data_IF_002660281037
#
_entry.id   IF_002660281037
#
_cell.length_a   1.000
_cell.length_b   1.000
_cell.length_c   1.000
_cell.angle_alpha   90.00
_cell.angle_beta   90.00
_cell.angle_gamma   90.00
#
_symmetry.space_group_name_H-M   'P 1'
#
loop_
_entity.id
_entity.type
_entity.pdbx_description
1 polymer ?
#
# COMPACT_ATOMS: atom_id res chain seq x y z
N UNK A 1 -24.31 -10.63 19.55
CA UNK A 1 -24.62 -11.75 18.26
C UNK A 1 -23.10 -12.77 18.84
N UNK A 2 -22.75 -14.03 18.32
CA UNK A 2 -22.48 -15.19 18.75
C UNK A 2 -20.79 -15.11 17.94
N UNK A 3 -19.77 -15.61 17.90
CA UNK A 3 -18.46 -15.43 17.38
C UNK A 3 -18.55 -16.83 16.07
N UNK A 4 -19.54 -17.38 16.57
CA UNK A 4 -19.33 -18.67 15.73
C UNK A 4 -20.29 -18.14 14.27
N UNK A 5 -21.54 -17.64 14.48
CA UNK A 5 -22.47 -16.61 13.45
C UNK A 5 -21.02 -15.83 12.79
N UNK A 6 -20.65 -15.08 13.19
CA UNK A 6 -19.63 -14.43 12.31
C UNK A 6 -18.50 -14.82 11.72
N UNK A 7 -18.21 -15.73 12.47
CA UNK A 7 -17.09 -16.97 11.71
C UNK A 7 -17.25 -17.67 10.42
N UNK A 8 -18.66 -17.84 10.81
CA UNK A 8 -19.70 -18.73 9.49
C UNK A 8 -19.71 -17.58 8.16
N UNK A 9 -20.26 -16.61 8.91
CA UNK A 9 -20.50 -15.42 7.60
C UNK A 9 -19.20 -14.97 7.11
N UNK A 10 -18.27 -15.06 7.97
CA UNK A 10 -16.83 -14.70 7.10
C UNK A 10 -16.47 -15.97 6.11
N UNK A 11 -17.21 -17.18 6.77
CA UNK A 11 -16.12 -18.61 5.39
C UNK A 11 -17.30 -18.54 4.46
N UNK A 12 -18.56 -17.84 4.70
CA UNK A 12 -19.36 -17.78 3.50
C UNK A 12 -18.85 -16.91 2.14
N UNK A 13 -18.43 -15.54 2.76
CA UNK A 13 -18.20 -14.30 2.50
C UNK A 13 -16.78 -14.71 1.11
N UNK A 14 -15.69 -15.58 2.18
CA UNK A 14 -14.51 -16.29 1.77
C UNK A 14 -14.80 -16.92 0.47
N UNK A 15 -15.61 -17.69 0.77
CA UNK A 15 -16.26 -18.60 -0.21
C UNK A 15 -16.45 -18.22 -1.52
N UNK A 16 -17.64 -17.08 -1.38
CA UNK A 16 -18.02 -16.39 -2.28
C UNK A 16 -16.89 -15.90 -3.08
N UNK A 17 -15.74 -14.87 -2.51
CA UNK A 17 -14.83 -14.25 -3.33
C UNK A 17 -14.12 -15.55 -4.02
N UNK A 18 -13.63 -16.75 -3.25
CA UNK A 18 -12.96 -17.64 -3.87
C UNK A 18 -13.27 -18.22 -4.99
N UNK A 19 -14.52 -18.29 -5.10
CA UNK A 19 -15.91 -19.09 -5.51
C UNK A 19 -14.84 -21.00 -5.51
N UNK A 20 -15.01 -20.90 -4.28
CA UNK A 20 -14.85 -22.36 -3.61
C UNK A 20 -16.43 -22.81 -2.39
N UNK A 21 -16.49 -24.05 -2.72
CA UNK A 21 -17.71 -24.11 -1.55
C UNK A 21 -16.91 -23.75 -0.11
N UNK A 22 -18.07 -23.56 0.41
CA UNK A 22 -17.57 -23.07 2.10
C UNK A 22 -17.13 -24.00 2.95
N UNK A 23 -17.47 -25.46 2.83
CA UNK A 23 -16.70 -26.62 3.33
C UNK A 23 -15.67 -26.49 3.31
N UNK A 24 -15.17 -26.42 1.87
CA UNK A 24 -13.81 -26.44 1.75
C UNK A 24 -12.71 -25.45 2.45
N UNK A 25 -13.06 -24.33 3.43
CA UNK A 25 -12.89 -23.31 3.92
C UNK A 25 -12.80 -23.71 5.70
N UNK A 26 -11.58 -24.60 5.81
CA UNK A 26 -11.21 -24.79 7.06
C UNK A 26 -10.73 -23.67 8.05
N UNK A 27 -10.84 -24.24 9.23
CA UNK A 27 -10.46 -22.56 10.32
C UNK A 27 -8.71 -22.37 9.99
N UNK A 28 -7.62 -23.36 9.80
CA UNK A 28 -6.75 -23.59 9.28
C UNK A 28 -6.25 -22.80 8.13
N UNK A 29 -7.26 -23.06 7.25
CA UNK A 29 -6.87 -21.79 5.57
C UNK A 29 -6.51 -21.00 5.70
N UNK A 30 -5.23 -21.19 4.84
CA UNK A 30 -4.54 -19.66 4.52
C UNK A 30 -4.91 -18.91 3.66
N UNK A 31 -5.55 -17.85 4.32
CA UNK A 31 -6.61 -16.99 3.28
C UNK A 31 -5.82 -16.52 1.96
N UNK A 32 -4.63 -16.50 1.74
CA UNK A 32 -4.11 -16.05 0.66
C UNK A 32 -3.66 -17.30 -0.32
N UNK A 33 -4.22 -18.44 -0.06
CA UNK A 33 -3.56 -19.84 -1.04
C UNK A 33 -5.09 -19.80 -1.37
N UNK A 34 -6.30 -19.70 -0.84
CA UNK A 34 -7.20 -19.40 -1.78
C UNK A 34 -7.55 -19.18 -2.87
N UNK A 35 -7.94 -19.49 -4.08
CA UNK A 35 -7.99 -18.93 -5.30
C UNK A 35 -8.66 -17.74 -6.03
N UNK A 36 -7.62 -16.76 -6.05
CA UNK A 36 -7.59 -15.57 -6.59
C UNK A 36 -7.88 -14.58 -5.60
N UNK A 37 -7.48 -15.51 -3.78
CA UNK A 37 -7.40 -14.24 -2.81
C UNK A 37 -6.06 -13.64 -2.36
N UNK A 38 -6.15 -12.64 -3.02
CA UNK A 38 -4.65 -11.53 -2.82
C UNK A 38 -5.10 -10.96 -1.40
N UNK A 39 -4.71 -9.81 -0.66
CA UNK A 39 -4.44 -9.09 0.22
C UNK A 39 -5.54 -8.07 0.11
N UNK A 40 -5.90 -7.73 -0.90
CA UNK A 40 -7.09 -6.85 -1.64
C UNK A 40 -8.61 -7.50 -1.29
N UNK A 41 -8.48 -8.95 -2.18
CA UNK A 41 -9.94 -9.66 -1.55
C UNK A 41 -10.49 -9.86 -0.18
N UNK A 42 -9.16 -10.07 0.88
CA UNK A 42 -9.20 -10.54 1.98
C UNK A 42 -9.74 -9.21 2.96
N UNK A 43 -9.17 -7.93 2.27
CA UNK A 43 -9.60 -6.87 3.09
C UNK A 43 -10.93 -6.37 2.41
N UNK A 44 -11.53 -6.49 1.09
CA UNK A 44 -12.73 -6.38 1.08
C UNK A 44 -13.98 -7.67 2.18
N UNK A 45 -13.60 -8.37 2.69
CA UNK A 45 -14.31 -9.79 3.04
C UNK A 45 -14.50 -8.78 5.09
N UNK A 46 -13.13 -8.36 4.72
CA UNK A 46 -12.95 -7.96 6.41
C UNK A 46 -13.80 -5.87 6.03
N UNK A 47 -13.89 -5.69 5.56
CA UNK A 47 -14.82 -4.96 4.80
C UNK A 47 -16.32 -4.75 4.65
N UNK A 48 -16.65 -5.54 4.70
CA UNK A 48 -18.00 -6.46 4.14
C UNK A 48 -18.60 -6.67 5.77
N UNK A 49 -17.89 -7.47 6.41
CA UNK A 49 -17.71 -7.76 7.77
C UNK A 49 -18.27 -6.63 8.62
N UNK A 50 -17.15 -5.60 8.90
CA UNK A 50 -17.42 -3.89 9.30
C UNK A 50 -18.84 -3.23 8.65
N UNK A 51 -18.99 -3.64 7.59
CA UNK A 51 -20.16 -2.78 7.83
C UNK A 51 -21.28 -3.78 8.04
N UNK A 52 -21.68 -4.81 7.74
CA UNK A 52 -22.53 -6.22 7.97
C UNK A 52 -23.05 -6.01 9.40
N UNK A 53 -21.86 -5.98 10.27
CA UNK A 53 -22.06 -5.97 11.94
C UNK A 53 -21.70 -4.44 12.51
N UNK A 54 -21.93 -3.07 12.20
CA UNK A 54 -21.60 -2.11 12.26
C UNK A 54 -19.96 -2.00 13.35
N UNK A 55 -19.08 -3.15 13.25
CA UNK A 55 -17.55 -2.97 13.55
C UNK A 55 -16.79 -1.92 12.83
N UNK A 56 -15.80 -2.03 13.72
CA UNK A 56 -14.53 -1.14 13.25
C UNK A 56 -13.17 -2.19 13.67
N UNK A 57 -12.90 -2.92 12.60
CA UNK A 57 -11.64 -4.06 12.80
C UNK A 57 -10.37 -2.84 13.51
N UNK A 58 -9.83 -2.96 14.39
CA UNK A 58 -8.63 -1.93 14.33
C UNK A 58 -7.30 -2.71 13.77
N UNK A 59 -7.13 -1.98 13.08
CA UNK A 59 -5.62 -2.55 12.47
C UNK A 59 -4.34 -3.32 12.55
N UNK A 60 -4.83 -2.86 13.79
CA UNK A 60 -3.19 -3.50 14.60
C UNK A 60 -3.73 -5.64 14.82
N UNK A 61 -4.95 -5.71 14.42
CA UNK A 61 -5.43 -7.07 14.21
C UNK A 61 -5.31 -7.89 13.02
N UNK A 62 -5.49 -6.64 11.77
CA UNK A 62 -5.33 -7.07 10.35
C UNK A 62 -3.87 -7.41 10.12
N UNK A 63 -2.38 -7.13 10.67
CA UNK A 63 -1.61 -7.08 10.40
C UNK A 63 -1.31 -8.71 10.59
N UNK A 64 -1.68 -9.50 11.45
CA UNK A 64 -1.39 -11.25 11.68
C UNK A 64 -2.45 -11.59 11.00
N UNK A 65 -3.56 -11.54 10.34
CA UNK A 65 -4.15 -12.27 9.65
C UNK A 65 -3.83 -12.91 8.47
N UNK A 66 -3.58 -14.13 8.85
CA UNK A 66 -3.31 -15.55 7.67
C UNK A 66 -4.35 -16.40 7.76
N UNK A 67 -5.12 -16.71 8.54
CA UNK A 67 -6.09 -17.52 8.54
C UNK A 67 -7.55 -17.29 8.60
N UNK A 68 -8.60 -18.37 9.00
CA UNK A 68 -9.99 -18.16 8.62
C UNK A 68 -9.98 -17.59 10.33
N UNK A 69 -9.46 -18.58 11.18
CA UNK A 69 -9.53 -18.76 12.94
C UNK A 69 -8.55 -17.21 13.38
N UNK A 70 -7.92 -16.60 12.34
CA UNK A 70 -7.62 -15.61 12.75
C UNK A 70 -8.56 -14.34 12.78
N UNK A 71 -9.17 -14.50 11.26
CA UNK A 71 -10.36 -13.49 11.19
C UNK A 71 -11.10 -13.72 11.88
N UNK A 72 -11.66 -15.01 12.39
CA UNK A 72 -12.22 -14.82 14.02
C UNK A 72 -12.18 -14.91 14.96
N UNK A 73 -11.33 -14.65 15.27
CA UNK A 73 -10.77 -14.19 16.69
C UNK A 73 -9.76 -12.87 16.78
N UNK A 74 -10.23 -11.73 15.67
CA UNK A 74 -10.29 -10.90 15.64
C UNK A 74 -11.45 -9.83 15.81
N UNK A 75 -12.39 -10.68 15.06
CA UNK A 75 -13.78 -10.19 15.11
C UNK A 75 -14.74 -10.65 16.20
N UNK A 76 -14.39 -11.52 17.36
CA UNK A 76 -15.02 -11.90 18.50
C UNK A 76 -14.33 -10.71 19.72
N UNK A 77 -12.77 -10.35 19.52
CA UNK A 77 -12.39 -9.80 20.47
C UNK A 77 -12.52 -8.02 20.04
N UNK A 78 -12.93 -7.88 18.91
CA UNK A 78 -14.06 -6.42 18.53
C UNK A 78 -15.66 -6.25 18.77
N UNK A 79 -16.17 -7.53 19.01
CA UNK A 79 -17.48 -7.58 19.20
C UNK A 79 -17.89 -7.90 20.73
N UNK A 80 -16.79 -7.77 21.12
CA UNK A 80 -17.01 -7.59 22.81
C UNK A 80 -17.51 -5.90 23.02
N UNK A 81 -18.10 -5.96 24.10
CA UNK A 81 -18.79 -3.96 24.40
C UNK A 81 -17.39 -3.49 25.04
N UNK A 82 -16.67 -2.76 24.38
CA UNK A 82 -15.83 -1.96 24.91
C UNK A 82 -16.67 -0.76 26.03
N UNK A 83 -15.68 -0.12 26.88
CA UNK A 83 -16.12 0.95 27.76
C UNK A 83 -16.24 2.06 27.03
N UNK A 84 -17.13 2.71 27.25
CA UNK A 84 -17.94 3.99 26.20
C UNK A 84 -16.71 4.70 26.01
N UNK A 85 -16.52 4.69 25.08
CA UNK A 85 -15.50 5.43 23.98
C UNK A 85 -16.28 6.16 23.06
N UNK A 86 -16.02 7.86 23.32
CA UNK A 86 -17.06 9.05 22.90
C UNK A 86 -17.06 8.63 20.93
N UNK A 87 -18.58 8.38 20.67
CA UNK A 87 -18.66 8.07 19.44
C UNK A 87 -18.18 8.84 18.10
N UNK A 88 -17.13 8.76 17.50
CA UNK A 88 -17.02 9.64 16.14
C UNK A 88 -18.27 9.13 15.08
N UNK A 89 -18.60 10.79 15.18
CA UNK A 89 -19.62 10.68 13.84
C UNK A 89 -19.60 9.51 12.81
N UNK A 90 -20.61 8.32 12.30
CA UNK A 90 -20.27 7.66 11.65
C UNK A 90 -21.06 8.58 10.51
N UNK A 91 -20.48 8.24 8.93
CA UNK A 91 -21.26 8.72 7.71
C UNK A 91 -22.12 7.04 6.87
N UNK A 92 -23.24 7.51 7.54
CA UNK A 92 -24.10 6.83 6.95
C UNK A 92 -23.30 5.80 5.62
N UNK A 93 -23.09 4.80 5.46
CA UNK A 93 -22.60 3.82 4.31
C UNK A 93 -23.91 3.85 3.08
N UNK A 94 -23.20 4.31 1.41
CA UNK A 94 -24.35 4.02 0.53
C UNK A 94 -24.96 2.84 0.06
N UNK A 95 -26.45 2.43 0.19
CA UNK A 95 -26.97 1.15 -0.25
C UNK A 95 -26.37 0.87 -1.58
N UNK A 96 -25.88 -0.91 -1.47
CA UNK A 96 -25.55 -1.70 -2.72
C UNK A 96 -26.37 -2.11 -3.97
N UNK A 97 -26.15 -2.08 -5.07
CA UNK A 97 -26.53 -2.90 -5.91
C UNK A 97 -25.84 -4.18 -6.02
N UNK A 98 -26.82 -5.41 -6.43
CA UNK A 98 -26.61 -6.65 -6.00
C UNK A 98 -25.26 -7.55 -6.69
N UNK A 99 -24.82 -8.23 -5.90
CA UNK A 99 -23.53 -8.58 -7.02
C UNK A 99 -23.63 -9.86 -8.28
N UNK A 100 -23.03 -9.51 -9.28
CA UNK A 100 -23.28 -10.07 -10.26
C UNK A 100 -24.42 -9.20 -11.43
N UNK A 101 -25.06 -8.38 -10.71
CA UNK A 101 -25.67 -7.16 -12.01
C UNK A 101 -24.33 -6.26 -12.76
N UNK A 102 -24.87 -6.26 -14.09
CA UNK A 102 -24.59 -5.23 -15.42
C UNK A 102 -24.03 -4.08 -14.31
N UNK A 103 -22.25 -3.35 -14.13
CA UNK A 103 -21.97 -2.39 -13.74
C UNK A 103 -23.42 -0.84 -14.10
N UNK A 104 -23.73 -0.16 -12.94
CA UNK A 104 -24.82 0.69 -13.01
C UNK A 104 -24.25 2.03 -14.38
N UNK A 105 -25.31 2.36 -14.86
CA UNK A 105 -24.92 3.59 -15.78
C UNK A 105 -24.20 4.63 -14.55
N UNK A 106 -24.37 4.50 -13.61
CA UNK A 106 -23.41 5.63 -12.41
C UNK A 106 -21.67 5.19 -12.22
N UNK A 107 -21.84 3.51 -11.97
CA UNK A 107 -20.34 3.40 -12.08
C UNK A 107 -19.72 3.20 -13.64
N UNK A 108 -20.15 3.05 -14.96
CA UNK A 108 -19.79 2.58 -15.98
C UNK A 108 -18.99 4.51 -15.99
N UNK A 109 -19.80 5.56 -15.72
CA UNK A 109 -19.81 6.64 -15.95
C UNK A 109 -18.16 7.12 -15.21
N UNK A 110 -17.91 6.47 -13.70
CA UNK A 110 -16.61 6.59 -12.74
C UNK A 110 -15.54 6.05 -13.69
N UNK A 111 -15.47 4.89 -14.41
CA UNK A 111 -14.53 3.97 -14.69
C UNK A 111 -14.56 5.08 -16.10
N UNK A 112 -15.15 5.21 -16.86
CA UNK A 112 -15.02 6.47 -18.29
C UNK A 112 -14.31 7.54 -17.26
N UNK A 113 -14.60 8.55 -16.90
CA UNK A 113 -13.94 9.37 -16.14
C UNK A 113 -12.39 9.13 -15.84
N UNK A 114 -12.26 8.42 -15.34
CA UNK A 114 -10.99 7.55 -14.67
C UNK A 114 -10.47 7.40 -16.11
N UNK A 115 -10.55 7.03 -16.90
CA UNK A 115 -10.03 6.79 -18.31
C UNK A 115 -9.59 7.78 -18.85
N UNK A 116 -10.51 8.80 -18.95
CA UNK A 116 -9.89 10.67 -19.82
C UNK A 116 -9.17 11.39 -19.16
N UNK A 117 -8.73 10.91 -17.42
CA UNK A 117 -7.88 11.44 -17.10
C UNK A 117 -6.44 10.52 -16.92
N UNK A 118 -6.65 9.15 -17.23
CA UNK A 118 -5.51 8.45 -17.02
C UNK A 118 -3.98 8.81 -18.12
N UNK A 119 -2.72 8.78 -17.66
CA UNK A 119 -1.54 9.22 -18.41
C UNK A 119 -1.41 7.69 -18.46
N UNK A 120 -1.35 7.71 -19.44
CA UNK A 120 -1.12 5.79 -19.73
C UNK A 120 0.50 5.42 -19.44
N UNK A 121 1.29 4.90 -19.06
CA UNK A 121 2.36 4.76 -19.28
C UNK A 121 3.49 4.52 -20.71
N UNK A 122 4.49 5.13 -20.52
CA UNK A 122 5.07 5.33 -21.57
C UNK A 122 5.45 3.83 -22.25
N UNK A 123 5.19 3.99 -23.64
CA UNK A 123 5.21 2.59 -24.93
C UNK A 123 6.88 1.92 -24.68
N UNK A 124 7.75 2.88 -24.13
CA UNK A 124 9.11 2.13 -23.85
C UNK A 124 8.98 1.89 -22.55
N UNK A 125 7.98 1.73 -21.98
CA UNK A 125 8.01 1.07 -20.42
C UNK A 125 6.64 0.42 -20.32
N UNK A 126 5.88 0.04 -21.15
CA UNK A 126 4.29 -0.40 -20.99
C UNK A 126 5.15 -1.84 -21.11
N UNK A 127 4.39 -2.63 -20.35
CA UNK A 127 4.28 -4.43 -20.56
C UNK A 127 2.72 -4.80 -19.97
N UNK A 128 2.17 -5.59 -21.24
CA UNK A 128 1.17 -6.13 -21.41
C UNK A 128 1.31 -7.57 -21.04
N UNK A 129 1.02 -7.79 -19.32
CA UNK A 129 1.21 -8.83 -18.70
C UNK A 129 -0.02 -9.23 -17.88
N UNK A 130 -1.25 -8.51 -17.89
CA UNK A 130 -2.45 -9.34 -17.17
C UNK A 130 -2.94 -9.34 -18.10
N UNK A 131 -3.63 -10.42 -17.45
CA UNK A 131 -4.88 -11.25 -18.23
C UNK A 131 -6.23 -10.42 -17.75
N UNK A 132 -7.20 -10.46 -19.28
CA UNK A 132 -8.36 -10.08 -18.42
C UNK A 132 -9.20 -10.91 -17.27
N UNK A 133 -8.99 -12.05 -17.05
CA UNK A 133 -9.64 -12.39 -15.20
C UNK A 133 -8.42 -11.96 -14.60
N UNK A 134 -7.82 -11.32 -14.34
CA UNK A 134 -7.12 -10.60 -13.57
C UNK A 134 -7.15 -9.06 -13.54
N UNK A 135 -7.76 -8.92 -15.02
CA UNK A 135 -7.87 -7.23 -14.77
C UNK A 135 -9.22 -6.84 -14.06
N UNK A 136 -10.13 -7.99 -14.11
CA UNK A 136 -11.78 -8.28 -13.53
C UNK A 136 -11.73 -8.31 -12.54
N UNK A 137 -10.35 -8.83 -12.41
CA UNK A 137 -10.56 -9.15 -10.28
C UNK A 137 -9.66 -7.82 -9.68
N UNK A 138 -8.87 -7.18 -10.41
CA UNK A 138 -8.39 -5.87 -9.76
C UNK A 138 -9.17 -4.81 -9.84
N UNK A 139 -10.18 -4.53 -11.13
CA UNK A 139 -10.80 -3.73 -11.24
C UNK A 139 -12.20 -3.77 -10.49
N UNK A 140 -12.74 -5.19 -9.90
CA UNK A 140 -14.12 -5.36 -9.48
C UNK A 140 -15.02 -5.05 -10.47
N UNK A 141 -15.31 -5.40 -11.61
CA UNK A 141 -15.87 -4.91 -13.02
C UNK A 141 -16.38 -6.28 -13.62
N UNK A 142 -17.32 -6.31 -14.12
CA UNK A 142 -17.81 -7.19 -15.23
C UNK A 142 -16.87 -6.66 -16.79
N UNK A 143 -17.29 -8.23 -17.62
CA UNK A 143 -16.52 -8.11 -18.96
C UNK A 143 -17.25 -6.89 -20.05
N UNK A 144 -18.17 -6.77 -19.59
CA UNK A 144 -19.42 -5.48 -20.99
C UNK A 144 -18.54 -4.05 -20.54
N UNK A 145 -17.77 -3.83 -18.92
CA UNK A 145 -17.08 -2.58 -18.50
C UNK A 145 -16.03 -3.09 -19.30
N UNK A 146 -15.37 -3.97 -19.18
CA UNK A 146 -13.75 -3.83 -19.49
C UNK A 146 -14.34 -3.57 -20.65
N UNK A 147 -14.85 -4.57 -21.57
CA UNK A 147 -15.13 -4.66 -23.31
C UNK A 147 -15.71 -2.63 -23.57
N UNK A 148 -15.94 -1.71 -22.78
CA UNK A 148 -16.55 -0.59 -22.97
C UNK A 148 -15.16 0.37 -22.52
N UNK A 149 -14.42 0.11 -22.09
CA UNK A 149 -12.96 0.91 -21.58
C UNK A 149 -12.24 0.22 -22.60
N UNK A 150 -12.17 -0.76 -23.32
CA UNK A 150 -11.22 -0.68 -24.59
C UNK A 150 -11.35 -0.11 -25.19
N UNK A 151 -12.97 0.11 -25.94
CA UNK A 151 -13.84 0.65 -27.00
C UNK A 151 -13.23 1.98 -26.71
N UNK A 152 -13.02 2.54 -25.96
CA UNK A 152 -13.05 4.17 -25.31
C UNK A 152 -11.11 4.49 -25.28
N UNK A 153 -10.50 3.74 -25.65
CA UNK A 153 -9.31 3.87 -25.37
C UNK A 153 -8.56 2.98 -24.25
N UNK A 154 -8.59 2.30 -23.93
CA UNK A 154 -7.67 1.58 -22.78
C UNK A 154 -6.92 0.84 -23.43
N UNK A 155 -5.65 0.88 -23.25
CA UNK A 155 -4.82 0.62 -24.16
C UNK A 155 -4.77 -1.24 -23.92
N UNK A 156 -4.42 -2.12 -24.68
CA UNK A 156 -4.25 -3.72 -24.88
C UNK A 156 -3.24 -4.13 -25.38
N UNK A 157 -2.13 -5.01 -25.50
CA UNK A 157 -1.72 -5.88 -26.52
C UNK A 157 -2.34 -7.16 -26.55
N UNK A 158 -2.57 -7.75 -27.56
CA UNK A 158 -2.49 -9.24 -28.05
C UNK A 158 -2.18 -10.27 -27.18
N UNK A 159 -2.46 -11.31 -26.69
CA UNK A 159 -2.37 -12.36 -25.58
C UNK A 159 -2.52 -13.59 -26.22
N UNK A 160 -2.07 -14.75 -25.89
CA UNK A 160 -2.61 -16.18 -26.51
C UNK A 160 -4.06 -16.36 -25.91
N UNK A 161 -4.35 -15.78 -24.83
CA UNK A 161 -5.71 -16.35 -24.14
C UNK A 161 -6.54 -14.88 -24.38
N UNK A 162 -6.30 -13.77 -25.22
CA UNK A 162 -7.10 -12.54 -25.71
C UNK A 162 -6.31 -11.50 -25.12
N UNK A 163 -7.05 -10.35 -24.93
CA UNK A 163 -6.44 -9.28 -24.49
C UNK A 163 -5.48 -9.33 -23.31
N UNK A 164 -4.67 -8.89 -23.18
CA UNK A 164 -3.41 -8.22 -21.89
C UNK A 164 -3.19 -7.02 -21.54
N UNK A 165 -3.32 -6.37 -20.87
CA UNK A 165 -3.33 -4.94 -19.97
C UNK A 165 -2.15 -4.78 -19.52
N UNK A 166 -1.31 -3.32 -19.27
CA UNK A 166 -0.48 -2.85 -18.88
C UNK A 166 -0.89 -2.85 -17.08
N UNK A 167 0.17 -3.36 -16.51
CA UNK A 167 -0.73 -3.71 -14.74
C UNK A 167 -0.49 -1.76 -14.02
N UNK A 168 -0.11 -0.81 -14.30
CA UNK A 168 0.16 0.15 -14.28
C UNK A 168 -0.96 0.80 -14.82
N UNK A 169 -1.48 0.89 -15.81
CA UNK A 169 -2.40 1.65 -16.67
C UNK A 169 -4.05 0.88 -15.58
N UNK A 170 -3.92 -0.32 -15.37
CA UNK A 170 -5.20 -0.92 -14.70
C UNK A 170 -5.19 -0.13 -13.11
N UNK A 171 -3.95 -0.62 -13.10
CA UNK A 171 -4.47 -0.22 -11.35
C UNK A 171 -4.32 1.53 -11.21
N UNK A 172 -3.83 2.29 -11.68
CA UNK A 172 -4.41 3.75 -12.08
C UNK A 172 -5.75 3.86 -12.42
N UNK A 173 -6.23 3.12 -13.41
CA UNK A 173 -7.82 3.45 -13.64
C UNK A 173 -8.44 3.21 -12.64
N UNK A 174 -8.27 1.65 -12.12
CA UNK A 174 -9.02 1.17 -10.56
C UNK A 174 -9.08 2.25 -9.96
N UNK A 175 -8.19 2.73 -9.39
CA UNK A 175 -7.70 3.93 -8.14
C UNK A 175 -8.79 4.86 -8.66
N UNK A 176 -9.25 5.23 -9.13
CA UNK A 176 -9.78 6.63 -9.58
C UNK A 176 -11.23 6.88 -9.90
N UNK A 177 -11.94 5.46 -10.09
CA UNK A 177 -12.68 4.80 -11.41
C UNK A 177 -14.33 5.64 -10.14
N UNK A 178 -13.97 5.36 -8.78
CA UNK A 178 -14.95 5.87 -7.40
C UNK A 178 -16.10 4.76 -7.34
N UNK A 179 -15.59 4.00 -7.18
CA UNK A 179 -16.36 2.67 -7.41
C UNK A 179 -16.77 2.11 -5.81
N UNK A 180 -15.52 2.56 -4.80
CA UNK A 180 -15.03 2.72 -3.55
C UNK A 180 -15.20 0.44 -2.72
N UNK A 181 -14.62 0.19 -4.57
CA UNK A 181 -14.71 -1.50 -4.51
C UNK A 181 -13.59 -1.90 -5.30
N UNK A 182 -13.08 -1.47 -5.96
CA UNK A 182 -11.60 -1.99 -6.60
C UNK A 182 -10.77 -2.21 -5.92
N UNK A 183 -9.26 -3.06 -6.00
CA UNK A 183 -8.53 -3.44 -5.54
C UNK A 183 -8.04 -2.11 -4.78
N UNK A 184 -7.21 -1.14 -5.86
CA UNK A 184 -6.75 0.00 -5.56
C UNK A 184 -7.37 0.69 -4.55
N UNK A 185 -8.80 1.51 -4.61
CA UNK A 185 -9.35 1.83 -4.02
C UNK A 185 -9.60 1.62 -2.27
N UNK A 186 -9.32 -0.11 -2.27
CA UNK A 186 -9.31 -0.74 -0.81
C UNK A 186 -8.30 -0.68 -0.31
N UNK A 187 -7.08 -1.00 -1.04
CA UNK A 187 -6.02 -0.88 -0.69
C UNK A 187 -5.12 0.87 0.28
N UNK A 188 -5.81 1.74 -1.01
CA UNK A 188 -5.14 3.03 -0.75
C UNK A 188 -6.25 3.15 1.20
N UNK A 189 -7.36 3.27 0.98
CA UNK A 189 -8.34 3.24 2.11
C UNK A 189 -8.01 2.50 3.62
N UNK A 190 -7.55 1.35 3.45
CA UNK A 190 -6.91 0.74 4.62
C UNK A 190 -5.70 0.94 4.81
N UNK A 191 -4.86 1.66 3.86
CA UNK A 191 -3.02 2.04 4.22
C UNK A 191 -2.76 3.18 4.81
N UNK A 192 -4.07 4.43 4.65
CA UNK A 192 -4.48 5.72 5.24
C UNK A 192 -5.28 6.04 6.78
N UNK A 193 -5.86 4.35 6.90
CA UNK A 193 -6.75 4.72 8.14
C UNK A 193 -5.98 5.31 9.32
N UNK A 194 -5.12 5.44 9.41
CA UNK A 194 -3.88 5.82 10.26
C UNK A 194 -4.33 7.18 10.40
N UNK A 195 -4.62 8.03 9.62
CA UNK A 195 -4.60 9.37 9.71
C UNK A 195 -6.29 9.96 10.30
N UNK A 196 -6.79 8.67 10.67
CA UNK A 196 -8.24 9.11 11.65
C UNK A 196 -7.76 9.25 12.99
N UNK A 197 -6.57 8.64 13.69
CA UNK A 197 -6.29 8.94 14.63
C UNK A 197 -5.89 10.55 14.98
N UNK A 198 -5.09 10.44 16.24
CA UNK A 198 -4.92 11.63 16.83
C UNK A 198 -3.19 12.13 16.56
N UNK A 199 -1.93 13.22 16.90
CA UNK A 199 -1.23 13.13 16.91
C UNK A 199 -0.48 12.32 18.01
N UNK A 200 -1.10 11.91 19.34
CA UNK A 200 -0.72 10.73 20.18
C UNK A 200 -0.45 9.54 19.44
N UNK A 201 -1.89 9.47 18.68
CA UNK A 201 -1.65 7.72 18.14
C UNK A 201 -0.55 7.30 17.27
N UNK A 202 -0.13 8.28 16.19
CA UNK A 202 0.84 8.69 15.19
C UNK A 202 2.23 8.80 15.81
N UNK A 203 2.56 9.50 17.05
CA UNK A 203 3.53 9.37 17.66
C UNK A 203 4.04 8.26 18.61
N UNK A 204 2.92 7.90 19.08
CA UNK A 204 3.38 6.79 20.06
C UNK A 204 4.56 5.85 19.64
N UNK A 205 5.34 5.49 20.77
CA UNK A 205 5.65 3.72 20.25
C UNK A 205 4.80 2.87 19.85
N UNK A 206 5.56 1.90 18.86
CA UNK A 206 5.17 0.24 18.48
C UNK A 206 5.80 -0.51 18.50
N UNK A 207 6.13 -1.94 18.17
CA UNK A 207 6.76 -2.55 17.72
C UNK A 207 6.06 -3.15 17.04
N UNK A 208 7.19 -3.46 15.64
CA UNK A 208 6.66 -4.37 14.28
C UNK A 208 7.70 -5.28 13.95
N UNK A 209 7.02 -6.65 14.00
CA UNK A 209 8.07 -7.55 13.01
C UNK A 209 7.83 -7.51 11.61
N UNK A 210 8.69 -7.40 10.71
CA UNK A 210 8.50 -7.39 9.48
C UNK A 210 9.52 -8.56 8.65
N UNK A 211 8.75 -9.29 7.68
CA UNK A 211 9.40 -9.83 6.96
C UNK A 211 9.30 -9.51 5.57
N UNK A 212 10.70 -9.40 4.99
CA UNK A 212 10.67 -8.65 3.48
C UNK A 212 11.23 -10.08 2.88
N UNK A 213 10.40 -11.26 1.51
CA UNK A 213 10.92 -11.39 0.80
C UNK A 213 11.17 -11.14 -0.31
N UNK A 214 12.07 -11.69 -0.97
CA UNK A 214 12.30 -11.44 -2.35
C UNK A 214 12.83 -12.44 -2.86
N UNK A 215 12.15 -12.91 -4.56
CA UNK A 215 12.58 -13.95 -5.46
C UNK A 215 13.15 -13.35 -6.85
N UNK A 216 14.15 -14.13 -7.15
CA UNK A 216 14.99 -13.92 -8.38
C UNK A 216 14.06 -13.76 -9.64
N UNK A 217 13.89 -12.80 -10.63
CA UNK A 217 13.58 -12.56 -11.80
C UNK A 217 13.18 -13.39 -12.80
N UNK A 218 14.52 -14.01 -12.67
CA UNK A 218 14.89 -15.17 -13.95
C UNK A 218 14.39 -17.01 -13.69
N UNK A 219 14.92 -17.08 -12.46
CA UNK A 219 15.23 -18.20 -12.24
C UNK A 219 14.76 -18.49 -10.98
N UNK A 220 14.01 -20.15 -11.00
CA UNK A 220 13.60 -20.64 -9.56
C UNK A 220 14.75 -21.53 -9.18
N UNK A 221 16.03 -21.03 -9.23
CA UNK A 221 17.06 -21.26 -8.29
C UNK A 221 18.00 -20.02 -8.56
N UNK A 222 18.16 -19.32 -7.27
CA UNK A 222 19.56 -17.97 -7.76
C UNK A 222 20.55 -18.34 -6.89
N UNK A 223 21.91 -18.02 -6.86
CA UNK A 223 22.73 -18.17 -6.15
C UNK A 223 23.57 -16.87 -5.87
N UNK A 224 23.63 -15.58 -6.92
CA UNK A 224 23.95 -14.81 -7.13
C UNK A 224 23.57 -13.56 -5.95
N UNK A 225 24.33 -12.58 -6.05
CA UNK A 225 24.13 -11.93 -5.24
C UNK A 225 23.36 -10.71 -4.76
N UNK A 226 22.83 -10.51 -3.69
CA UNK A 226 21.65 -9.50 -3.11
C UNK A 226 22.44 -8.45 -2.23
N UNK A 227 21.40 -8.15 -2.47
CA UNK A 227 22.03 -6.42 -1.51
C UNK A 227 20.48 -6.18 -0.40
N UNK A 228 20.60 -5.70 0.56
CA UNK A 228 19.48 -5.04 1.43
C UNK A 228 19.52 -3.73 2.17
N UNK A 229 18.88 -2.88 1.66
CA UNK A 229 19.34 -1.55 2.51
C UNK A 229 19.39 -1.97 3.87
N UNK A 230 20.45 -1.61 4.82
CA UNK A 230 19.95 -1.54 6.81
C UNK A 230 18.63 -0.91 6.71
N UNK A 231 18.31 -1.20 8.24
CA UNK A 231 16.55 -0.54 8.69
C UNK A 231 17.55 0.26 9.62
N UNK A 232 17.00 1.37 9.85
CA UNK A 232 17.65 2.57 10.74
C UNK A 232 17.05 3.43 11.54
N UNK A 233 15.71 2.85 12.27
CA UNK A 233 15.55 3.34 12.94
C UNK A 233 15.58 4.28 14.12
N UNK A 234 17.17 4.96 14.31
CA UNK A 234 17.30 5.45 15.68
C UNK A 234 17.10 7.17 15.27
N UNK A 235 17.64 7.64 13.66
CA UNK A 235 16.91 8.91 13.48
C UNK A 235 15.56 9.15 13.64
N UNK A 236 14.79 8.20 13.71
CA UNK A 236 13.42 8.63 13.83
C UNK A 236 12.62 8.18 15.64
N UNK A 237 13.88 8.31 16.16
CA UNK A 237 13.23 8.03 17.70
C UNK A 237 13.05 6.61 18.00
N UNK A 238 13.48 5.47 17.17
CA UNK A 238 13.19 4.03 17.44
C UNK A 238 14.49 3.24 17.28
N UNK A 239 14.06 1.86 17.59
CA UNK A 239 14.84 1.25 17.72
C UNK A 239 15.06 -0.05 17.09
N UNK A 240 16.22 -0.75 16.45
CA UNK A 240 16.65 -1.73 16.19
C UNK A 240 16.49 -2.71 17.10
N UNK A 241 15.37 -4.13 17.29
CA UNK A 241 15.72 -4.53 18.56
C UNK A 241 16.13 -6.21 17.97
N UNK A 242 15.83 -6.73 17.47
CA UNK A 242 16.49 -7.92 16.50
C UNK A 242 16.52 -7.80 14.81
N UNK A 243 17.60 -8.80 14.28
CA UNK A 243 17.64 -8.24 12.99
C UNK A 243 18.37 -9.92 12.55
N UNK A 244 17.64 -10.23 11.48
CA UNK A 244 18.20 -11.28 10.88
C UNK A 244 18.33 -11.16 9.66
N UNK A 245 19.29 -11.35 8.51
CA UNK A 245 19.22 -11.54 7.15
C UNK A 245 19.63 -12.69 6.78
N UNK A 246 18.84 -13.28 6.38
CA UNK A 246 18.70 -14.84 5.45
C UNK A 246 19.08 -14.61 4.17
N UNK A 247 20.05 -14.67 3.99
CA UNK A 247 20.82 -14.55 2.03
C UNK A 247 21.17 -16.70 2.04
N UNK A 248 20.05 -17.23 1.72
CA UNK A 248 20.07 -18.64 1.79
C UNK A 248 20.91 -19.12 0.43
N UNK A 249 22.45 -18.19 0.25
CA UNK A 249 23.14 -19.43 -0.85
C UNK A 249 22.59 -20.85 -0.98
N UNK A 250 22.34 -21.62 0.16
CA UNK A 250 21.83 -23.20 -0.24
C UNK A 250 20.52 -23.38 -0.64
N UNK A 251 19.50 -22.99 -1.29
CA UNK A 251 18.13 -23.05 -1.21
C UNK A 251 17.43 -21.57 -1.22
N UNK A 252 15.96 -22.33 -1.48
CA UNK A 252 14.41 -21.42 -0.95
C UNK A 252 14.65 -21.20 0.45
N UNK A 253 13.97 -19.86 0.31
CA UNK A 253 13.24 -19.77 1.83
C UNK A 253 12.35 -20.78 2.83
N UNK A 254 12.55 -21.77 3.20
CA UNK A 254 11.37 -23.08 3.92
C UNK A 254 9.93 -22.47 3.79
N UNK A 255 9.57 -21.45 3.96
CA UNK A 255 8.18 -20.52 4.33
C UNK A 255 8.34 -19.33 3.33
N UNK A 256 9.13 -19.21 2.40
CA UNK A 256 8.76 -17.86 1.58
C UNK A 256 8.51 -17.96 0.14
N UNK A 257 7.15 -17.47 -0.35
CA UNK A 257 6.96 -17.41 -1.69
C UNK A 257 6.30 -15.92 -1.75
N UNK A 258 6.94 -15.50 -2.85
CA UNK A 258 6.89 -14.19 -4.04
C UNK A 258 5.70 -14.84 -5.30
N UNK A 259 4.54 -14.10 -5.84
CA UNK A 259 4.12 -14.38 -7.17
C UNK A 259 4.55 -15.46 -7.02
N UNK A 260 4.16 -16.46 -6.96
CA UNK A 260 4.35 -18.32 -7.51
C UNK A 260 5.59 -18.98 -6.92
N UNK A 261 6.30 -17.96 -7.07
CA UNK A 261 7.62 -18.69 -6.90
C UNK A 261 8.47 -18.46 -5.41
N UNK A 262 9.55 -19.52 -5.15
CA UNK A 262 9.91 -19.26 -3.93
C UNK A 262 11.23 -18.26 -3.66
N UNK A 263 11.39 -17.14 -2.26
CA UNK A 263 11.90 -16.69 -2.12
C UNK A 263 12.99 -16.82 -1.88
N UNK A 264 14.40 -16.55 -2.13
CA UNK A 264 16.08 -16.22 -1.75
C UNK A 264 16.56 -16.04 -1.25
N UNK A 265 15.80 -14.16 -0.59
CA UNK A 265 16.10 -13.35 0.05
C UNK A 265 14.49 -13.35 1.30
N UNK A 266 15.62 -13.33 2.50
CA UNK A 266 14.63 -12.85 3.55
C UNK A 266 15.19 -12.29 4.13
N UNK A 267 14.85 -10.58 4.32
CA UNK A 267 15.20 -9.73 6.15
C UNK A 267 14.00 -10.57 6.79
N UNK A 268 14.51 -10.36 8.26
CA UNK A 268 13.05 -10.37 9.65
C UNK A 268 13.86 -9.64 10.01
N UNK A 269 13.09 -9.04 10.58
CA UNK A 269 13.26 -7.84 11.60
C UNK A 269 12.41 -7.25 13.01
N UNK A 270 12.69 -7.33 13.41
CA UNK A 270 11.37 -6.36 15.33
C UNK A 270 12.21 -5.29 15.38
N UNK A 271 11.27 -4.11 14.91
CA UNK A 271 11.75 -2.52 15.21
C UNK A 271 10.36 -2.13 15.98
N UNK A 272 11.30 -1.46 16.75
CA UNK A 272 10.82 -0.36 18.01
C UNK A 272 10.57 0.77 17.07
N UNK A 273 9.48 1.72 16.28
CA UNK A 273 9.79 2.84 15.87
C UNK A 273 8.45 3.84 17.35
N UNK A 274 8.66 4.99 16.71
CA UNK A 274 8.00 6.17 17.52
C UNK A 274 7.88 7.40 16.21
N UNK A 275 6.79 8.05 16.86
CA UNK A 275 6.82 9.16 15.48
C UNK A 275 7.21 10.05 16.77
N UNK A 276 7.52 11.54 16.02
CA UNK A 276 8.01 12.88 16.13
C UNK A 276 7.07 14.18 15.48
N UNK A 277 6.29 15.00 16.37
CA UNK A 277 5.81 15.76 15.92
C UNK A 277 6.77 16.90 15.60
N UNK A 278 6.97 17.19 15.27
CA UNK A 278 7.20 18.57 14.31
C UNK A 278 6.75 19.53 13.30
N UNK A 279 7.51 20.88 13.46
CA UNK A 279 6.27 21.86 12.80
C UNK A 279 7.63 22.48 11.93
N UNK A 280 7.18 22.90 10.80
CA UNK A 280 8.16 23.49 9.61
C UNK A 280 8.20 25.25 10.38
N UNK A 281 9.24 25.72 10.46
CA UNK A 281 9.02 27.59 10.79
C UNK A 281 9.19 28.26 9.41
N UNK A 282 10.57 27.97 8.75
CA UNK A 282 10.39 28.43 7.17
C UNK A 282 9.57 28.73 6.64
N UNK A 283 9.01 29.65 6.07
CA UNK A 283 7.38 29.88 5.36
C UNK A 283 7.92 29.59 3.84
N UNK A 284 8.95 29.85 3.43
CA UNK A 284 9.70 28.85 2.03
C UNK A 284 9.34 27.21 2.01
N UNK A 285 9.35 26.58 3.27
CA UNK A 285 9.87 25.38 3.04
C UNK A 285 7.87 24.92 3.31
N UNK A 286 7.33 25.94 3.79
CA UNK A 286 5.40 25.54 4.51
C UNK A 286 4.99 25.96 3.04
N UNK A 287 5.80 26.54 1.85
CA UNK A 287 4.77 26.88 0.86
C UNK A 287 5.23 25.85 0.01
N UNK A 288 6.66 25.62 -0.59
CA UNK A 288 7.04 23.98 -1.09
C UNK A 288 6.07 23.66 -0.86
N UNK A 289 6.02 22.77 0.34
CA UNK A 289 5.26 21.73 0.44
C UNK A 289 3.44 21.47 0.41
N UNK A 290 3.10 23.11 0.64
CA UNK A 290 1.65 23.31 0.24
C UNK A 290 1.77 23.37 -1.51
N UNK A 291 2.80 23.88 -2.03
CA UNK A 291 2.59 23.72 -3.27
C UNK A 291 2.47 22.61 -4.09
N UNK A 292 3.49 21.38 -3.89
CA UNK A 292 3.58 20.08 -4.08
C UNK A 292 2.41 19.55 -4.05
N UNK A 293 1.40 19.78 -2.51
CA UNK A 293 0.25 18.89 -2.17
C UNK A 293 -0.80 19.97 -3.05
N UNK A 294 -0.58 20.85 -3.64
CA UNK A 294 -1.72 21.63 -4.88
C UNK A 294 -1.62 20.76 -5.92
N UNK A 295 -0.70 20.97 -6.35
CA UNK A 295 -0.06 20.59 -7.95
C UNK A 295 -0.90 18.95 -7.77
N UNK A 296 -0.40 17.87 -6.92
CA UNK A 296 -1.11 17.24 -6.43
C UNK A 296 -2.94 16.66 -6.73
N UNK A 297 -3.32 17.51 -6.03
CA UNK A 297 -5.06 18.12 -5.61
C UNK A 297 -5.62 18.43 -6.57
N UNK A 298 -4.75 19.28 -7.22
CA UNK A 298 -5.61 19.74 -8.47
C UNK A 298 -5.15 18.84 -9.90
N UNK A 299 -4.35 17.87 -9.82
CA UNK A 299 -4.43 16.89 -10.47
C UNK A 299 -3.54 17.12 -11.66
N UNK A 300 -2.53 18.17 -11.46
CA UNK A 300 -1.25 18.82 -12.64
C UNK A 300 -0.05 17.91 -12.45
N UNK A 301 -0.12 17.07 -11.19
CA UNK A 301 0.58 16.07 -10.85
C UNK A 301 -0.49 14.67 -10.46
N UNK A 302 -0.56 14.15 -11.26
CA UNK A 302 -1.91 12.45 -10.97
C UNK A 302 -0.92 11.86 -10.53
N UNK A 303 -1.12 11.62 -9.21
CA UNK A 303 -0.56 10.38 -8.51
C UNK A 303 -0.82 9.16 -9.21
N UNK A 304 0.14 8.52 -9.04
CA UNK A 304 -0.13 7.19 -10.01
C UNK A 304 0.86 6.07 -9.51
N UNK A 305 -0.06 4.94 -9.26
CA UNK A 305 1.50 3.61 -10.04
C UNK A 305 1.98 4.15 -11.66
N UNK A 306 3.48 3.88 -11.12
CA UNK A 306 4.62 3.79 -11.89
C UNK A 306 5.33 2.88 -12.37
N UNK A 307 6.17 2.72 -13.50
CA UNK A 307 7.06 1.69 -13.82
C UNK A 307 8.44 2.15 -13.09
N UNK A 308 9.23 0.97 -12.53
CA UNK A 308 10.26 1.94 -11.35
C UNK A 308 11.48 3.00 -12.49
N UNK A 309 11.35 2.52 -13.65
CA UNK A 309 12.50 3.59 -14.38
C UNK A 309 11.66 5.15 -14.24
N UNK A 310 10.84 5.11 -14.39
CA UNK A 310 9.82 6.19 -14.56
C UNK A 310 10.03 6.90 -12.76
N UNK A 311 9.60 6.01 -11.96
CA UNK A 311 9.86 6.43 -10.72
C UNK A 311 10.74 7.10 -10.13
N UNK A 312 11.92 6.80 -10.66
CA UNK A 312 13.41 7.31 -10.44
C UNK A 312 13.90 8.58 -11.08
N UNK A 313 12.85 8.59 -12.59
CA UNK A 313 13.01 9.70 -13.30
C UNK A 313 12.53 10.76 -12.86
N UNK A 314 12.53 12.01 -11.51
CA UNK A 314 11.60 12.52 -11.30
C UNK A 314 10.97 13.76 -12.29
N UNK A 315 12.18 14.08 -12.99
CA UNK A 315 12.27 14.96 -14.18
C UNK A 315 11.03 14.84 -15.33
N UNK A 316 11.18 13.50 -16.09
CA UNK A 316 10.08 12.48 -16.43
C UNK A 316 9.04 12.66 -16.27
N UNK A 317 8.64 11.87 -14.80
CA UNK A 317 7.40 12.01 -13.95
C UNK A 317 7.05 12.94 -14.52
N UNK A 318 7.23 13.84 -13.74
CA UNK A 318 6.68 15.72 -13.48
C UNK A 318 6.07 16.30 -14.81
N UNK A 319 6.98 15.89 -16.03
CA UNK A 319 6.99 16.59 -17.24
C UNK A 319 5.80 15.97 -18.34
N UNK A 320 5.41 14.69 -17.68
CA UNK A 320 4.40 13.66 -17.86
C UNK A 320 3.03 14.17 -17.31
N UNK A 321 3.19 15.12 -16.44
CA UNK A 321 2.26 15.09 -15.18
C UNK A 321 2.27 13.72 -14.30
N UNK A 322 2.42 13.58 -14.30
CA UNK A 322 2.77 12.22 -13.07
C UNK A 322 3.66 11.61 -11.91
N UNK A 323 3.23 11.83 -10.54
CA UNK A 323 4.16 11.10 -9.75
C UNK A 323 3.55 10.25 -8.73
N UNK A 324 4.91 9.97 -7.99
CA UNK A 324 4.23 8.86 -6.63
C UNK A 324 4.99 9.13 -5.41
N UNK A 325 4.91 8.43 -4.61
CA UNK A 325 5.92 8.80 -3.19
C UNK A 325 7.30 9.36 -3.62
N UNK A 326 7.68 8.40 -4.39
CA UNK A 326 9.34 8.46 -4.70
C UNK A 326 10.01 9.75 -6.17
N UNK A 327 8.67 10.26 -7.07
CA UNK A 327 9.03 11.58 -8.02
C UNK A 327 8.80 12.50 -7.28
N UNK A 328 7.49 12.03 -6.61
CA UNK A 328 7.79 13.58 -6.09
C UNK A 328 8.01 13.70 -4.76
N UNK A 329 8.71 13.18 -3.80
CA UNK A 329 9.85 13.47 -2.73
C UNK A 329 11.33 14.00 -3.61
N UNK A 330 11.86 12.96 -4.32
CA UNK A 330 12.60 13.83 -5.36
C UNK A 330 12.55 14.78 -5.80
N UNK A 331 10.98 15.50 -6.82
CA UNK A 331 11.44 16.31 -7.55
C UNK A 331 11.17 17.75 -5.84
N UNK A 332 10.53 17.23 -5.16
CA UNK A 332 10.43 18.38 -4.49
C UNK A 332 12.07 18.69 -2.86
N UNK A 333 12.84 17.63 -3.26
CA UNK A 333 14.20 17.82 -3.28
C UNK A 333 14.73 18.77 -3.88
N UNK A 334 14.69 18.43 -5.08
CA UNK A 334 15.47 19.07 -6.15
C UNK A 334 14.99 20.63 -5.53
N UNK A 335 13.63 20.71 -5.73
CA UNK A 335 13.30 22.05 -5.48
C UNK A 335 13.71 22.97 -4.35
N UNK A 336 13.74 22.37 -3.37
CA UNK A 336 14.48 22.90 -2.20
C UNK A 336 15.89 22.80 -2.05
N UNK A 337 16.52 22.28 -2.81
CA UNK A 337 18.33 22.31 -2.82
C UNK A 337 18.39 23.31 -3.85
N UNK A 338 17.53 23.69 -4.96
CA UNK A 338 17.85 24.81 -5.60
C UNK A 338 17.45 26.08 -4.73
N UNK A 339 16.68 26.40 -3.78
CA UNK A 339 16.23 26.92 -2.77
C UNK A 339 17.06 27.61 -1.95
N UNK A 340 18.11 26.97 -1.81
CA UNK A 340 19.56 26.54 -0.49
C UNK A 340 19.16 25.58 0.58
N UNK A 341 18.68 25.00 0.36
CA UNK A 341 18.37 24.11 1.82
C UNK A 341 19.41 22.48 2.00
N UNK A 342 19.24 22.58 2.36
CA UNK A 342 20.17 21.03 2.83
C UNK A 342 19.26 20.12 3.12
N UNK A 343 18.66 19.49 2.03
CA UNK A 343 17.55 18.19 1.71
C UNK A 343 18.65 16.67 1.90
N UNK A 344 17.40 15.74 1.75
CA UNK A 344 18.11 14.80 1.45
C UNK A 344 16.47 13.76 1.13
N UNK A 345 16.59 12.49 0.30
CA UNK A 345 15.50 11.84 0.31
C UNK A 345 16.14 10.30 1.19
N UNK A 346 14.74 9.57 1.39
CA UNK A 346 14.97 8.41 2.30
C UNK A 346 14.06 7.60 1.53
N UNK A 347 14.31 6.68 1.74
CA UNK A 347 13.43 4.97 1.58
C UNK A 347 13.45 3.88 2.99
N UNK A 348 12.07 3.39 2.92
CA UNK A 348 11.76 1.87 4.06
C UNK A 348 10.62 1.86 3.85
N UNK A 349 9.68 1.09 4.72
CA UNK A 349 8.79 0.61 4.86
C UNK A 349 7.74 1.77 5.54
N UNK A 350 6.87 1.76 4.91
CA UNK A 350 5.25 2.43 5.40
C UNK A 350 4.51 1.26 5.77
N UNK A 351 4.56 1.28 7.61
CA UNK A 351 3.91 -0.04 7.91
C UNK A 351 2.42 0.06 8.42
N UNK A 352 1.26 0.20 7.41
CA UNK A 352 0.10 -0.38 7.26
C UNK A 352 -0.63 -1.53 7.37
N UNK A 353 -1.64 -1.43 6.66
CA UNK A 353 -2.45 -3.08 6.52
C UNK A 353 -1.72 -4.06 5.82
N UNK A 354 -0.88 -3.34 5.21
CA UNK A 354 0.29 -3.77 4.45
C UNK A 354 1.67 -3.26 4.97
N UNK A 355 2.60 -4.01 4.92
CA UNK A 355 3.98 -2.83 4.42
C UNK A 355 4.08 -2.50 3.04
N UNK A 356 4.63 -1.61 2.59
CA UNK A 356 4.91 -1.37 1.43
C UNK A 356 5.98 -0.04 1.23
N UNK A 357 7.14 -0.61 0.40
CA UNK A 357 8.27 0.34 0.27
C UNK A 357 7.31 2.24 0.00
N UNK A 358 7.88 2.96 0.85
CA UNK A 358 7.61 4.44 0.90
C UNK A 358 8.49 5.09 0.41
N UNK A 359 8.85 6.17 -0.53
CA UNK A 359 9.99 7.20 -0.61
C UNK A 359 9.65 8.69 0.26
N UNK A 360 9.90 9.22 1.15
CA UNK A 360 9.90 10.35 1.50
C UNK A 360 11.57 11.62 1.37
N UNK A 361 11.18 12.96 1.73
CA UNK A 361 12.17 13.94 1.38
C UNK A 361 12.07 14.17 2.79
N UNK A 362 13.19 14.88 3.44
CA UNK A 362 13.87 15.61 4.33
C UNK A 362 14.46 16.85 4.37
N UNK A 363 14.61 17.55 5.23
CA UNK A 363 15.27 19.02 5.01
C UNK A 363 15.73 19.16 6.66
N UNK A 364 17.06 19.88 6.54
CA UNK A 364 17.08 20.08 7.79
C UNK A 364 17.05 21.54 7.97
N UNK A 365 16.17 21.39 9.02
CA UNK A 365 16.05 22.89 9.83
C UNK A 365 16.42 22.88 11.10
N UNK A 366 16.71 23.85 12.19
CA UNK A 366 17.04 24.02 12.97
C UNK A 366 18.10 23.30 13.78
N UNK A 367 18.87 22.97 12.42
CA UNK A 367 19.44 21.40 13.18
C UNK A 367 19.01 20.03 13.08
N UNK A 368 17.64 20.19 12.98
CA UNK A 368 17.18 18.88 13.07
C UNK A 368 16.64 18.25 11.94
N UNK A 369 16.36 17.36 11.81
CA UNK A 369 16.26 16.65 9.95
C UNK A 369 14.40 16.51 10.10
N UNK A 370 13.44 16.87 8.99
CA UNK A 370 11.98 17.08 9.16
C UNK A 370 11.63 16.23 8.23
N UNK A 371 10.66 15.33 7.93
CA UNK A 371 10.01 14.84 7.16
C UNK A 371 9.03 15.66 6.72
N UNK A 372 9.18 15.51 5.02
CA UNK A 372 7.96 16.48 4.63
C UNK A 372 7.16 14.86 3.25
N UNK A 373 5.88 14.88 3.12
CA UNK A 373 5.26 13.92 2.44
C UNK A 373 4.14 14.43 1.89
N UNK A 374 4.15 14.81 0.90
CA UNK A 374 2.72 15.72 0.33
C UNK A 374 1.85 14.36 -0.30
N UNK A 375 2.26 13.32 -0.39
CA UNK A 375 1.93 11.88 -1.26
C UNK A 375 0.92 11.36 -0.06
N UNK A 376 1.63 10.88 0.86
CA UNK A 376 1.18 10.30 1.91
C UNK A 376 -0.42 11.50 2.37
N UNK A 377 -0.11 12.80 2.78
CA UNK A 377 -1.31 13.57 3.13
C UNK A 377 -2.36 13.55 1.69
N UNK A 378 -2.31 13.73 0.60
CA UNK A 378 -2.94 13.43 -0.60
C UNK A 378 -3.52 12.57 -0.36
N UNK A 379 -3.07 10.75 -0.42
CA UNK A 379 -3.77 9.48 -0.13
C UNK A 379 -4.80 9.70 1.28
N UNK A 380 -4.57 10.27 2.32
CA UNK A 380 -5.60 10.93 3.45
C UNK A 380 -6.89 11.42 3.59
N UNK A 381 -6.49 12.26 2.05
CA UNK A 381 -7.66 12.99 2.04
C UNK A 381 -8.29 12.33 1.12
N UNK A 382 -8.21 11.47 -0.22
CA UNK A 382 -8.69 10.37 -0.82
C UNK A 382 -10.07 9.60 0.04
N UNK A 383 -9.72 9.49 1.26
CA UNK A 383 -10.30 8.49 2.34
C UNK A 383 -11.21 9.81 3.38
N UNK A 384 -10.29 10.59 3.57
CA UNK A 384 -11.00 11.35 4.67
C UNK A 384 -11.60 12.54 3.97
N UNK A 385 -11.41 13.09 2.91
CA UNK A 385 -11.38 14.36 2.51
C UNK A 385 -10.42 15.52 3.39
N UNK A 386 -10.23 16.58 2.67
CA UNK A 386 -9.39 17.88 3.21
C UNK A 386 -9.52 18.09 4.61
N UNK A 387 -10.82 18.28 4.79
CA UNK A 387 -11.33 18.99 6.36
C UNK A 387 -10.83 17.79 7.51
N UNK A 388 -11.32 16.46 7.46
CA UNK A 388 -11.15 15.39 8.08
C UNK A 388 -9.43 15.09 8.24
N UNK A 389 -9.05 15.62 7.13
CA UNK A 389 -7.38 15.29 6.99
C UNK A 389 -6.44 16.03 7.45
N UNK A 390 -7.06 17.04 7.91
CA UNK A 390 -6.24 18.69 8.03
C UNK A 390 -5.44 18.79 9.04
N UNK A 391 -5.42 17.83 10.00
CA UNK A 391 -4.29 18.00 10.89
C UNK A 391 -3.15 16.74 10.67
N UNK A 392 -3.37 15.87 9.75
CA UNK A 392 -2.64 14.55 9.40
C UNK A 392 -1.88 15.91 8.51
N UNK A 393 -2.62 16.18 7.48
CA UNK A 393 -1.87 16.79 6.23
C UNK A 393 -1.00 17.74 6.87
N UNK A 394 -0.92 18.35 8.11
CA UNK A 394 -0.43 19.44 8.84
C UNK A 394 1.44 18.68 9.50
N UNK A 395 0.99 17.56 10.01
CA UNK A 395 1.86 16.69 10.60
C UNK A 395 2.66 15.88 9.32
N UNK A 396 2.22 15.32 8.39
CA UNK A 396 2.59 15.17 7.30
C UNK A 396 3.80 16.24 6.65
N UNK A 397 3.79 17.97 6.95
CA UNK A 397 4.38 19.04 7.02
C UNK A 397 5.54 18.89 8.18
N UNK A 398 6.65 18.32 7.88
CA UNK A 398 7.27 18.32 9.17
C UNK A 398 7.79 16.84 9.80
N UNK A 399 6.85 16.16 10.70
CA UNK A 399 6.80 15.13 11.41
C UNK A 399 7.01 14.06 10.70
N UNK A 400 7.49 12.97 11.75
CA UNK A 400 7.68 11.49 11.38
C UNK A 400 6.34 10.92 11.91
N UNK A 401 6.12 10.26 11.30
CA UNK A 401 5.00 8.43 11.96
C UNK A 401 5.34 7.60 12.38
N UNK A 402 5.22 7.16 13.38
CA UNK A 402 5.05 5.91 14.35
C UNK A 402 4.96 4.51 13.33
N UNK A 403 4.94 5.06 11.95
CA UNK A 403 4.70 3.87 10.74
C UNK A 403 5.69 3.80 10.49
N UNK A 404 6.90 4.63 10.02
CA UNK A 404 7.80 4.61 8.66
C UNK A 404 9.12 3.48 9.69
N UNK A 405 9.51 2.66 8.94
CA UNK A 405 10.88 2.01 9.11
C UNK A 405 11.93 2.28 7.91
N UNK A 406 12.47 3.27 8.28
CA UNK A 406 13.84 4.02 7.57
C UNK A 406 14.55 2.76 7.28
N UNK A 407 15.17 2.58 5.83
CA UNK A 407 16.24 1.95 5.81
C UNK A 407 17.12 3.27 5.22
N UNK A 408 18.56 2.53 4.95
CA UNK A 408 19.68 3.42 4.78
C UNK A 408 19.73 3.19 3.10
N UNK A 409 18.34 4.11 2.87
CA UNK A 409 18.22 4.02 0.79
C UNK A 409 17.53 5.27 1.33
N UNK A 410 18.19 5.63 0.01
CA UNK A 410 17.44 6.99 -1.04
C UNK A 410 16.34 6.62 -1.72
N UNK A 411 15.46 7.79 -2.13
CA UNK A 411 13.89 7.39 -2.29
C UNK A 411 14.23 6.70 -4.06
N UNK A 412 15.20 7.23 -4.38
CA UNK A 412 15.35 6.62 -6.20
C UNK A 412 16.43 5.02 -5.98
N UNK A 413 16.85 4.42 -4.79
CA UNK A 413 17.18 3.24 -4.68
C UNK A 413 16.21 2.37 -4.20
N UNK A 414 16.33 0.96 -4.54
CA UNK A 414 15.71 -0.29 -3.91
C UNK A 414 15.93 -0.90 -2.90
N UNK A 415 15.18 -0.66 -1.95
CA UNK A 415 15.62 -1.08 -0.61
C UNK A 415 16.13 -2.97 -0.53
N UNK A 416 15.98 -3.72 -1.87
CA UNK A 416 16.12 -4.95 -1.66
C UNK A 416 16.80 -4.55 -3.59
N UNK A 417 18.17 -4.84 -3.60
CA UNK A 417 18.74 -5.19 -4.88
C UNK A 417 19.12 -6.64 -5.51
N UNK A 418 18.99 -7.31 -6.61
CA UNK A 418 19.21 -8.55 -7.24
C UNK A 418 20.77 -8.47 -8.36
N UNK A 419 21.74 -9.27 -8.42
CA UNK A 419 22.38 -9.07 -9.96
C UNK A 419 22.60 -10.47 -10.23
N UNK A 420 22.38 -10.42 -11.39
CA UNK A 420 22.41 -11.57 -12.54
C UNK A 420 24.09 -11.59 -12.89
N UNK A 421 24.80 -12.25 -12.63
CA UNK A 421 26.57 -11.42 -12.91
C UNK A 421 26.60 -9.87 -12.43
N UNK A 422 26.69 -9.69 -13.46
CA UNK A 422 26.99 -7.49 -13.23
C UNK A 422 25.64 -7.06 -13.69
N UNK A 423 24.74 -7.87 -14.20
CA UNK A 423 23.22 -6.93 -14.57
C UNK A 423 22.85 -6.89 -12.89
N UNK A 424 22.29 -5.63 -12.81
CA UNK A 424 21.36 -5.44 -11.36
C UNK A 424 19.97 -5.77 -12.27
N UNK A 425 19.33 -5.66 -11.18
CA UNK A 425 17.25 -6.16 -11.98
C UNK A 425 17.08 -4.50 -10.97
N UNK A 426 16.30 -3.99 -12.14
CA UNK A 426 15.82 -2.48 -11.67
C UNK A 426 14.43 -2.70 -10.97
N UNK A 427 13.83 -4.29 -10.99
CA UNK A 427 12.87 -4.74 -10.13
C UNK A 427 13.11 -5.84 -9.93
N UNK A 428 12.44 -6.12 -8.60
CA UNK A 428 12.76 -7.41 -7.47
C UNK A 428 11.57 -7.83 -7.22
N UNK A 429 10.67 -8.77 -7.73
CA UNK A 429 9.46 -9.27 -7.06
C UNK A 429 9.76 -9.60 -5.78
N UNK A 430 8.82 -8.89 -4.74
CA UNK A 430 8.82 -8.90 -3.54
C UNK A 430 7.63 -9.33 -2.56
N UNK A 431 7.73 -9.52 -1.69
CA UNK A 431 6.57 -9.19 -0.11
C UNK A 431 6.72 -9.46 0.95
N UNK A 432 6.41 -7.98 1.80
CA UNK A 432 6.40 -7.90 2.90
C UNK A 432 5.48 -8.31 3.51
N UNK A 433 5.74 -8.54 4.61
CA UNK A 433 4.08 -9.19 5.84
C UNK A 433 5.16 -8.80 7.06
N UNK A 434 3.82 -7.47 7.40
CA UNK A 434 4.61 -7.12 9.09
C UNK A 434 3.38 -7.91 10.53
N UNK A 435 3.43 -7.78 11.04
CA UNK A 435 3.03 -8.08 12.57
C UNK A 435 3.29 -6.70 13.15
N UNK A 436 1.96 -6.27 14.43
CA UNK A 436 2.38 -6.18 15.84
C UNK A 436 2.56 -7.51 16.44
N UNK A 437 4.28 -6.98 17.18
CA UNK A 437 4.69 -7.72 18.36
C UNK A 437 4.08 -7.62 19.27
N UNK A 438 3.01 -8.42 19.45
CA UNK A 438 2.16 -8.36 21.20
C UNK A 438 2.99 -8.23 21.81
N UNK A 439 2.26 -7.25 22.46
CA UNK A 439 2.41 -6.97 24.24
C UNK A 439 3.34 -8.17 25.11
N UNK A 440 3.57 -9.17 24.65
CA UNK A 440 4.73 -10.40 25.28
C UNK A 440 6.02 -10.10 25.35
N UNK A 441 6.27 -9.34 24.89
CA UNK A 441 7.78 -8.70 25.16
C UNK A 441 8.00 -8.41 26.69
N UNK A 442 7.75 -9.18 27.38
CA UNK A 442 7.49 -8.91 29.05
C UNK A 442 9.56 -9.10 29.17
N UNK A 443 9.79 -8.05 29.90
CA UNK A 443 11.25 -8.04 30.48
C UNK A 443 11.51 -9.33 31.46
#
# INVERSE_FOLDING_TARGET
MNAEEIKEQARLLLAEEARVEPAQIRDDTVLKRLPGMGTGRVLEVIGRLERRHGLVIDDQYLYGLTTLADLERIVTAQSAPRPEAQPASRPEPKPRPAAGGAASDGELRGWLRSLEKLVPTPDDLTHYSVDRPTALALMRTDDRTLDTLMRHGLRHGDGPDGPRFDEHDLYNLAMYCGSGRSVPEVAVRYNVRLARGSVESWTRPEVWRIRHFATCPDHGRCDQRWELAPVRPEGFGGELLEVTHDLLRDGPVPSGEVAGRPAFMMLDCTVRTAGKRMELRSPVLRSAYRDALEELRSGKIRFQSVPAALRVDASKARALGVGNCVSTSMHLAQTLAHAGFQVRTRKGYFVAVGAEDHGWMEVLEDGEWKALDPALALLAEWDLGAERSAAFTEFCAGSYLNRFVPCDSRADEEVVRHWHGDQLFDEVPTTIVTRTAGTAVGK
#
